data_IF_815051502930
#
_entry.id   IF_815051502930
#
_cell.length_a   1.000
_cell.length_b   1.000
_cell.length_c   1.000
_cell.angle_alpha   90.00
_cell.angle_beta   90.00
_cell.angle_gamma   90.00
#
_symmetry.space_group_name_H-M   'P 1'
#
loop_
_entity.id
_entity.type
_entity.pdbx_description
1 polymer ?
#
# COMPACT_ATOMS: atom_id res chain seq x y z
N UNK A 1 -3.70 5.71 -20.74
CA UNK A 1 -3.74 4.39 -19.50
C UNK A 1 -3.39 4.71 -18.39
N UNK A 2 -3.94 4.78 -17.19
CA UNK A 2 -2.86 5.67 -16.13
C UNK A 2 -2.81 4.56 -14.69
N UNK A 3 -1.31 5.01 -14.01
CA UNK A 3 -0.35 4.84 -13.07
C UNK A 3 -1.05 4.75 -12.10
N UNK A 4 -1.05 3.53 -11.07
CA UNK A 4 -1.27 4.00 -10.14
C UNK A 4 -0.84 4.29 -8.88
N UNK A 5 0.06 5.47 -8.01
CA UNK A 5 0.81 6.04 -7.35
C UNK A 5 0.26 6.12 -5.82
N UNK A 6 1.29 5.37 -4.75
CA UNK A 6 1.28 5.46 -3.50
C UNK A 6 2.58 6.13 -3.24
N UNK A 7 2.93 7.23 -2.58
CA UNK A 7 3.92 8.17 -2.31
C UNK A 7 3.96 7.79 -0.61
N UNK A 8 4.90 7.18 0.17
CA UNK A 8 5.35 7.79 1.41
C UNK A 8 3.98 7.43 1.73
N UNK A 9 2.89 6.59 2.52
CA UNK A 9 1.58 6.04 2.84
C UNK A 9 2.18 6.02 4.17
N UNK A 10 1.54 6.81 5.20
CA UNK A 10 1.44 6.26 6.69
C UNK A 10 -0.19 6.65 6.84
N UNK A 11 -0.64 5.06 7.63
CA UNK A 11 -2.41 4.94 8.11
C UNK A 11 -2.00 4.44 9.28
N UNK A 12 -3.19 4.20 9.58
CA UNK A 12 -3.53 3.45 11.36
C UNK A 12 -4.43 3.67 12.05
N UNK A 13 -4.85 3.28 12.99
CA UNK A 13 -5.98 3.20 13.81
C UNK A 13 -5.76 3.86 15.34
N UNK A 14 -6.37 5.06 15.81
CA UNK A 14 -6.22 5.80 16.89
C UNK A 14 -4.53 5.86 16.88
N UNK A 15 -4.19 5.62 18.00
CA UNK A 15 -2.51 5.37 18.35
C UNK A 15 -1.91 4.57 17.47
N UNK A 16 -1.74 3.88 16.82
CA UNK A 16 -1.37 2.81 16.07
C UNK A 16 -1.09 3.27 14.76
N UNK A 17 0.14 2.62 14.48
CA UNK A 17 0.46 2.88 12.84
C UNK A 17 0.42 1.49 12.78
N UNK A 18 -0.08 1.16 11.34
CA UNK A 18 0.25 0.26 10.69
C UNK A 18 0.36 -0.42 9.09
N UNK A 19 0.46 1.16 8.78
CA UNK A 19 0.87 1.28 7.32
C UNK A 19 1.96 2.17 7.53
N UNK A 20 3.76 1.87 7.41
CA UNK A 20 4.58 2.18 7.84
C UNK A 20 5.29 2.86 6.59
N UNK A 21 5.34 4.65 5.96
CA UNK A 21 5.74 5.26 4.84
C UNK A 21 5.93 4.18 3.84
N UNK A 22 4.87 3.36 3.38
CA UNK A 22 5.09 2.81 2.34
C UNK A 22 4.45 3.27 0.81
N UNK A 23 6.11 3.61 -0.25
CA UNK A 23 5.47 3.95 -1.55
C UNK A 23 5.30 2.57 -2.33
N UNK A 24 4.31 2.78 -3.61
CA UNK A 24 4.57 1.56 -4.88
C UNK A 24 3.71 2.30 -5.85
N UNK A 25 4.10 1.29 -6.65
CA UNK A 25 3.30 1.99 -8.20
C UNK A 25 2.66 0.28 -8.73
N UNK A 26 1.72 0.88 -8.85
CA UNK A 26 0.89 -0.21 -10.12
C UNK A 26 0.45 0.13 -11.05
N UNK A 27 1.49 -0.42 -11.90
CA UNK A 27 1.56 -0.09 -13.64
C UNK A 27 0.37 -0.18 -14.46
N UNK A 28 -0.35 0.53 -15.38
CA UNK A 28 -0.92 0.63 -16.07
C UNK A 28 -0.97 -0.74 -16.63
N UNK A 29 -1.90 -1.66 -16.65
CA UNK A 29 -2.41 -2.82 -17.98
C UNK A 29 -1.23 -4.30 -17.00
N UNK A 30 -1.42 -4.03 -16.09
CA UNK A 30 -0.65 -4.94 -15.42
C UNK A 30 -1.49 -5.55 -13.63
N UNK A 31 -1.41 -6.73 -13.39
CA UNK A 31 -2.10 -7.01 -12.13
C UNK A 31 -0.91 -7.13 -10.77
N UNK A 32 -1.47 -6.10 -10.24
CA UNK A 32 -0.83 -5.73 -8.94
C UNK A 32 -1.20 -6.42 -7.61
N UNK A 33 -0.38 -7.15 -6.81
CA UNK A 33 -1.09 -8.18 -5.58
C UNK A 33 -0.16 -7.44 -4.52
N UNK A 34 -1.13 -7.43 -3.44
CA UNK A 34 -0.54 -6.91 -2.37
C UNK A 34 -0.24 -8.47 -1.41
N UNK A 35 0.32 -9.15 -0.54
CA UNK A 35 0.41 -10.32 -0.30
C UNK A 35 1.52 -10.53 1.12
N UNK A 36 0.24 -11.37 1.49
CA UNK A 36 1.19 -11.50 3.19
C UNK A 36 -0.20 -11.78 4.11
N UNK A 37 0.26 -11.85 5.78
CA UNK A 37 -0.65 -12.61 6.93
C UNK A 37 -1.21 -11.64 7.01
N UNK A 38 -2.20 -12.26 7.90
CA UNK A 38 -3.74 -10.79 8.99
C UNK A 38 -3.07 -9.96 9.44
N UNK A 39 -3.57 -8.57 9.20
CA UNK A 39 -3.38 -7.85 9.68
C UNK A 39 -1.68 -7.11 9.59
N UNK A 40 -1.23 -7.44 8.50
CA UNK A 40 0.40 -7.19 7.88
C UNK A 40 0.40 -5.56 7.05
N UNK A 41 -0.72 -4.99 7.19
CA UNK A 41 -1.01 -3.77 6.57
C UNK A 41 -1.19 -3.50 4.83
N UNK A 42 -1.56 -4.53 4.38
CA UNK A 42 -2.36 -4.84 2.74
C UNK A 42 -3.27 -4.52 2.84
#
# INVERSE_FOLDING_TARGET
MNTLVADSVVAGYGKQEIVHGVSLVAEAGKITCIFGPNGCGK
#
